data_IF_682104771854
#
_entry.id   IF_682104771854
#
_cell.length_a   1.000
_cell.length_b   1.000
_cell.length_c   1.000
_cell.angle_alpha   90.00
_cell.angle_beta   90.00
_cell.angle_gamma   90.00
#
_symmetry.space_group_name_H-M   'P 1'
#
loop_
_entity.id
_entity.type
_entity.pdbx_description
1 polymer ?
#
# COMPACT_ATOMS: atom_id res chain seq x y z
N UNK A 1 2.36 17.72 -4.48
CA UNK A 1 2.48 16.77 -3.40
C UNK A 1 2.20 17.70 -2.35
N UNK A 2 2.36 17.47 -0.77
CA UNK A 2 2.19 17.57 0.13
C UNK A 2 3.22 16.86 1.16
N UNK A 3 3.61 17.87 1.69
CA UNK A 3 4.80 17.57 3.35
C UNK A 3 4.38 17.75 4.33
N UNK A 4 4.31 16.90 5.35
CA UNK A 4 4.03 17.29 7.14
C UNK A 4 5.22 18.39 7.25
N UNK A 5 4.47 19.64 8.07
CA UNK A 5 5.50 20.41 8.57
C UNK A 5 5.16 20.20 10.32
N UNK A 6 4.17 20.16 10.72
CA UNK A 6 3.95 20.25 12.45
C UNK A 6 3.13 18.16 12.56
N UNK A 7 3.71 17.72 13.27
CA UNK A 7 3.23 16.43 13.51
C UNK A 7 2.02 16.34 13.99
N UNK A 8 1.48 15.27 14.20
CA UNK A 8 0.20 14.99 14.43
C UNK A 8 -0.06 15.12 16.11
N UNK A 9 -0.98 15.67 15.84
CA UNK A 9 -2.09 16.03 17.65
C UNK A 9 -2.18 14.47 18.51
N UNK A 10 -3.14 14.11 17.22
CA UNK A 10 -3.84 13.09 17.98
C UNK A 10 -3.24 12.12 17.00
N UNK A 11 -2.73 11.03 17.92
CA UNK A 11 -2.07 9.26 17.16
C UNK A 11 -3.63 8.97 16.46
N UNK A 12 -3.30 8.59 15.11
CA UNK A 12 -4.15 7.66 14.59
C UNK A 12 -3.50 6.69 13.76
N UNK A 13 -4.55 5.65 13.17
CA UNK A 13 -3.55 4.67 12.68
C UNK A 13 -3.64 4.80 11.41
N UNK A 14 -2.55 4.38 10.65
CA UNK A 14 -2.57 4.32 9.07
C UNK A 14 -3.79 3.74 8.17
N UNK A 15 -4.49 3.39 8.58
CA UNK A 15 -5.93 2.57 7.97
C UNK A 15 -7.10 3.96 7.94
N UNK A 16 -7.09 4.75 8.79
CA UNK A 16 -8.36 5.91 9.06
C UNK A 16 -7.48 6.80 7.92
N UNK A 17 -6.32 7.06 7.78
CA UNK A 17 -5.74 8.09 6.65
C UNK A 17 -6.19 7.51 5.19
N UNK A 18 -5.78 5.80 5.11
CA UNK A 18 -6.19 5.33 3.42
C UNK A 18 -8.37 5.46 3.30
N UNK A 19 -9.17 5.37 4.63
CA UNK A 19 -10.33 5.62 4.28
C UNK A 19 -10.77 6.71 3.91
N UNK A 20 -9.89 8.00 4.28
CA UNK A 20 -10.37 9.54 4.43
C UNK A 20 -9.63 10.01 3.16
N UNK A 21 -8.99 9.26 2.31
CA UNK A 21 -8.72 9.31 1.07
C UNK A 21 -9.65 8.77 0.28
N UNK A 22 -10.28 9.71 -0.86
CA UNK A 22 -11.36 9.22 -1.88
C UNK A 22 -10.47 8.05 -3.00
N UNK A 23 -11.00 6.85 -3.04
CA UNK A 23 -10.09 5.95 -4.11
C UNK A 23 -10.25 6.40 -5.67
N UNK A 24 -10.91 7.36 -5.98
CA UNK A 24 -10.49 7.84 -7.45
C UNK A 24 -9.30 8.94 -7.56
N UNK A 25 -9.17 9.65 -6.06
CA UNK A 25 -7.39 10.22 -6.11
C UNK A 25 -6.58 9.39 -6.37
N UNK A 26 -5.56 9.12 -7.24
CA UNK A 26 -4.24 8.40 -7.46
C UNK A 26 -3.44 8.74 -6.15
N UNK A 27 -2.52 8.26 -5.45
CA UNK A 27 -1.77 8.87 -4.68
C UNK A 27 -0.65 7.87 -3.95
N UNK A 28 0.38 8.30 -3.47
CA UNK A 28 1.61 7.87 -3.05
C UNK A 28 2.03 8.31 -2.03
N UNK A 29 2.62 7.57 -0.45
CA UNK A 29 3.51 8.35 0.76
C UNK A 29 4.22 7.73 0.87
N UNK A 30 5.53 8.13 1.53
CA UNK A 30 6.65 7.80 1.69
C UNK A 30 6.98 7.99 3.06
N UNK A 31 7.32 7.63 4.03
CA UNK A 31 7.68 7.96 5.39
C UNK A 31 9.17 7.16 5.59
N UNK A 32 10.28 7.99 5.68
CA UNK A 32 11.18 7.85 6.13
C UNK A 32 11.60 8.04 7.77
N UNK A 33 12.18 6.81 8.21
CA UNK A 33 12.50 6.57 9.47
C UNK A 33 13.90 6.45 9.58
N UNK A 34 14.61 7.75 10.50
CA UNK A 34 16.08 7.27 10.74
C UNK A 34 16.39 7.36 11.89
N UNK A 35 17.41 6.76 12.81
CA UNK A 35 17.73 6.44 14.03
C UNK A 35 18.13 7.96 14.83
N UNK A 36 18.25 8.12 15.72
CA UNK A 36 19.72 9.35 15.93
C UNK A 36 18.48 10.62 16.24
N UNK A 37 17.56 10.75 16.23
CA UNK A 37 17.22 12.04 16.18
C UNK A 37 17.58 13.14 17.28
N UNK A 38 18.10 13.37 18.44
CA UNK A 38 18.45 13.45 19.78
C UNK A 38 20.12 13.58 18.96
N UNK A 39 20.61 13.33 18.28
CA UNK A 39 21.92 13.64 17.86
C UNK A 39 22.11 14.73 16.86
N UNK A 40 20.86 14.32 15.93
CA UNK A 40 20.87 15.56 14.88
C UNK A 40 20.49 17.20 15.71
N UNK A 41 19.82 16.94 17.05
CA UNK A 41 19.16 17.69 17.43
C UNK A 41 20.43 18.47 18.55
N UNK A 42 21.07 17.90 18.98
CA UNK A 42 21.82 18.10 19.95
C UNK A 42 22.98 19.47 19.62
N UNK A 43 23.27 19.05 18.67
CA UNK A 43 24.03 21.18 18.12
C UNK A 43 22.83 22.24 17.94
N UNK A 44 21.35 21.94 17.74
CA UNK A 44 20.37 22.79 17.58
C UNK A 44 20.08 23.16 19.60
N UNK A 45 20.03 22.37 20.27
CA UNK A 45 19.92 22.21 21.76
C UNK A 45 20.72 22.96 22.21
N UNK A 46 22.15 22.84 21.84
CA UNK A 46 23.38 23.36 22.66
C UNK A 46 23.31 24.95 22.10
N UNK A 47 23.11 25.50 21.18
CA UNK A 47 22.79 26.28 20.58
C UNK A 47 21.20 27.51 20.85
N UNK A 48 20.47 26.88 21.73
CA UNK A 48 18.97 27.07 21.64
C UNK A 48 19.38 27.11 23.45
N UNK A 49 20.28 26.11 24.36
CA UNK A 49 20.54 26.69 25.63
C UNK A 49 21.13 28.05 25.62
N UNK A 50 22.29 28.26 24.94
CA UNK A 50 23.12 29.75 24.91
C UNK A 50 22.35 31.08 24.66
N UNK A 51 20.70 30.55 23.75
CA UNK A 51 20.17 31.61 23.10
C UNK A 51 18.62 31.69 24.15
N UNK A 52 18.58 31.16 25.54
CA UNK A 52 17.47 30.69 26.18
C UNK A 52 16.65 31.79 26.61
N UNK A 53 17.83 32.75 26.84
CA UNK A 53 17.63 34.51 27.58
C UNK A 53 16.38 35.07 26.72
N UNK A 54 16.21 34.61 25.51
CA UNK A 54 15.23 35.28 24.38
C UNK A 54 13.88 34.47 24.21
N UNK A 55 12.87 35.74 24.84
CA UNK A 55 11.49 34.80 25.16
C UNK A 55 10.72 34.19 23.92
N UNK A 56 11.02 34.46 22.76
CA UNK A 56 10.61 34.12 21.39
C UNK A 56 10.90 32.80 21.34
N UNK A 57 12.38 32.18 22.00
CA UNK A 57 13.18 30.97 21.90
C UNK A 57 12.54 29.94 22.77
N UNK A 58 11.77 30.24 24.18
CA UNK A 58 11.51 29.60 25.31
C UNK A 58 10.94 28.44 24.81
N UNK A 59 9.59 28.76 23.99
CA UNK A 59 8.80 27.48 23.91
C UNK A 59 9.67 26.13 22.92
N UNK A 60 10.43 26.37 21.95
CA UNK A 60 11.21 25.90 21.39
C UNK A 60 12.47 24.72 22.09
N UNK A 61 12.98 25.71 23.01
CA UNK A 61 14.02 25.32 24.08
C UNK A 61 13.03 24.32 25.02
N UNK A 62 12.12 24.33 25.54
CA UNK A 62 11.13 23.62 26.38
C UNK A 62 10.71 22.03 25.75
N UNK A 63 10.27 22.41 24.47
CA UNK A 63 9.82 21.26 23.80
C UNK A 63 11.39 20.68 22.94
N UNK A 64 12.30 20.82 22.56
CA UNK A 64 13.76 19.96 22.99
C UNK A 64 14.17 19.51 24.36
N UNK A 65 13.91 20.47 25.43
CA UNK A 65 14.04 19.31 26.85
C UNK A 65 13.11 18.09 27.04
N UNK A 66 11.79 18.52 26.63
CA UNK A 66 10.99 17.73 26.95
C UNK A 66 11.40 16.13 26.15
N UNK A 67 11.90 16.66 24.53
CA UNK A 67 12.03 15.80 24.29
C UNK A 67 13.71 14.56 24.37
N UNK A 68 14.09 15.55 25.02
CA UNK A 68 15.39 14.34 25.33
C UNK A 68 15.23 13.83 27.19
N UNK A 69 14.32 14.43 27.61
CA UNK A 69 13.29 13.70 28.56
C UNK A 69 12.97 11.99 28.51
N UNK A 70 12.48 12.86 27.17
CA UNK A 70 11.46 11.07 26.41
C UNK A 70 12.33 10.40 25.68
N UNK A 71 13.67 10.92 25.19
CA UNK A 71 15.21 10.13 24.93
C UNK A 71 15.33 9.00 25.66
N UNK A 72 15.38 9.31 27.40
CA UNK A 72 16.03 8.64 28.34
C UNK A 72 14.73 6.97 28.39
N UNK A 73 13.80 6.71 28.51
CA UNK A 73 12.45 5.97 27.59
C UNK A 73 12.63 5.31 26.97
N UNK A 74 12.42 6.14 25.39
CA UNK A 74 12.13 5.68 24.15
C UNK A 74 12.98 6.40 23.40
N UNK A 75 13.62 5.62 22.55
CA UNK A 75 14.25 6.49 21.48
C UNK A 75 13.62 7.29 20.54
N UNK A 76 14.38 8.79 20.69
CA UNK A 76 13.85 10.03 19.83
C UNK A 76 14.26 9.30 18.19
N UNK A 77 13.67 9.74 17.56
CA UNK A 77 13.89 8.83 15.84
C UNK A 77 13.32 10.45 15.10
N UNK A 78 14.14 10.65 14.05
CA UNK A 78 14.07 11.62 12.91
C UNK A 78 12.76 10.91 12.09
N UNK A 79 11.63 11.46 11.69
CA UNK A 79 10.59 10.88 10.31
C UNK A 79 10.44 11.79 9.63
N UNK A 80 10.49 11.61 8.08
CA UNK A 80 9.78 12.43 7.27
C UNK A 80 8.03 11.70 6.42
N UNK A 81 7.68 12.22 6.12
CA UNK A 81 6.47 11.91 5.77
C UNK A 81 5.98 13.12 4.16
N UNK A 82 5.77 12.00 3.45
CA UNK A 82 5.67 13.29 2.06
C UNK A 82 4.41 12.33 1.04
N UNK A 83 3.78 12.52 0.80
CA UNK A 83 2.42 12.29 0.15
C UNK A 83 2.54 13.01 -1.48
N UNK A 84 2.31 12.23 -2.20
CA UNK A 84 2.35 12.68 -4.05
C UNK A 84 1.23 11.90 -4.60
N UNK A 85 0.43 12.93 -5.53
CA UNK A 85 -0.88 12.52 -6.41
C UNK A 85 -0.51 13.19 -7.53
N UNK A 86 -1.11 11.97 -8.55
CA UNK A 86 -0.60 12.69 -9.71
C UNK A 86 -1.83 12.87 -10.64
N UNK A 87 -2.32 13.14 -12.07
CA UNK A 87 -3.26 13.34 -12.94
C UNK A 87 -3.04 13.66 -14.09
N UNK A 88 -3.77 13.57 -14.85
CA UNK A 88 -3.90 13.74 -16.44
C UNK A 88 -3.37 15.10 -16.96
N UNK A 89 -4.31 16.22 -16.88
CA UNK A 89 -4.26 17.11 -16.75
C UNK A 89 -3.85 17.86 -15.28
N UNK A 90 -3.47 19.37 -15.34
CA UNK A 90 -2.77 20.21 -14.09
C UNK A 90 -4.48 20.31 -13.30
N UNK A 91 -4.87 20.91 -13.83
CA UNK A 91 -6.67 21.05 -12.88
C UNK A 91 -7.13 20.09 -12.34
N UNK A 92 -7.15 18.41 -12.58
CA UNK A 92 -7.30 17.58 -11.97
C UNK A 92 -6.11 16.65 -10.96
N UNK A 93 -4.89 17.64 -11.60
CA UNK A 93 -3.56 17.15 -10.34
C UNK A 93 -3.72 18.21 -8.88
N UNK A 94 -4.47 19.52 -9.14
CA UNK A 94 -4.57 20.68 -8.35
C UNK A 94 -5.73 20.03 -7.78
N UNK A 95 -6.69 19.48 -7.93
CA UNK A 95 -8.03 18.95 -7.54
C UNK A 95 -7.68 17.96 -6.63
N UNK A 96 -7.03 17.20 -7.03
CA UNK A 96 -6.35 15.88 -6.18
C UNK A 96 -4.97 16.41 -5.32
N UNK A 97 -4.86 16.74 -5.27
CA UNK A 97 -3.73 17.67 -4.28
C UNK A 97 -4.34 18.46 -2.87
N UNK A 98 -5.22 19.21 -2.88
CA UNK A 98 -6.29 19.64 -2.40
C UNK A 98 -7.06 18.80 -1.63
N UNK A 99 -7.65 17.22 -2.04
CA UNK A 99 -8.27 16.10 -1.42
C UNK A 99 -7.02 15.73 -0.61
N UNK A 100 -5.85 15.61 -1.07
CA UNK A 100 -5.19 14.89 -0.87
C UNK A 100 -4.68 15.52 0.91
N UNK A 101 -4.09 16.89 1.11
CA UNK A 101 -4.04 17.86 1.85
C UNK A 101 -4.74 17.76 2.67
N UNK A 102 -6.21 17.69 2.71
CA UNK A 102 -7.13 17.77 3.26
C UNK A 102 -7.40 16.40 4.79
N UNK A 103 -7.19 15.63 3.23
CA UNK A 103 -6.97 14.38 4.01
C UNK A 103 -6.21 14.20 4.96
N UNK A 104 -4.89 14.35 4.74
CA UNK A 104 -3.39 14.45 5.72
C UNK A 104 -3.82 15.50 6.62
N UNK A 105 -4.36 16.43 6.56
CA UNK A 105 -4.78 17.14 7.92
C UNK A 105 -5.84 16.92 8.60
N UNK A 106 -6.67 15.93 8.35
CA UNK A 106 -7.28 15.88 9.11
C UNK A 106 -7.23 14.52 9.94
N UNK A 107 -6.02 13.59 9.53
CA UNK A 107 -5.11 12.66 9.73
C UNK A 107 -4.74 13.06 11.14
N UNK A 108 -5.07 13.28 12.01
CA UNK A 108 -4.13 13.31 13.43
C UNK A 108 -4.08 14.62 13.81
N UNK A 109 -4.67 15.80 13.13
CA UNK A 109 -4.36 16.86 12.75
C UNK A 109 -3.41 17.70 12.58
N UNK A 110 -2.74 17.10 11.52
CA UNK A 110 -1.66 17.41 11.07
C UNK A 110 -1.26 19.25 10.09
N UNK A 111 0.02 19.59 10.67
CA UNK A 111 0.27 21.05 9.77
C UNK A 111 0.86 20.30 8.92
N UNK A 112 0.43 20.88 7.22
CA UNK A 112 0.85 20.28 5.70
C UNK A 112 1.23 21.68 4.92
N UNK A 113 2.34 21.14 4.21
CA UNK A 113 2.83 21.97 3.29
C UNK A 113 2.73 21.70 1.99
N UNK A 114 2.30 22.44 0.65
CA UNK A 114 2.43 22.19 -0.60
C UNK A 114 3.34 23.11 -1.43
N UNK A 115 4.23 23.76 -0.64
CA UNK A 115 5.01 24.86 -1.49
C UNK A 115 6.10 23.91 -1.34
N UNK A 116 6.65 23.76 -3.03
CA UNK A 116 7.84 23.35 -3.27
C UNK A 116 8.61 23.84 -4.52
N UNK A 117 9.51 23.95 -4.33
CA UNK A 117 10.44 24.56 -5.47
C UNK A 117 10.43 23.61 -6.33
N UNK A 118 10.39 23.18 -7.27
CA UNK A 118 10.72 22.07 -8.48
C UNK A 118 9.38 20.76 -7.90
N UNK A 119 8.44 20.81 -8.37
CA UNK A 119 7.28 19.58 -8.15
C UNK A 119 7.70 18.29 -8.87
N UNK A 120 8.93 18.06 -10.02
CA UNK A 120 9.22 16.98 -10.43
C UNK A 120 9.81 16.43 -9.52
N UNK A 121 11.37 17.11 -9.12
CA UNK A 121 11.90 16.75 -8.00
C UNK A 121 11.50 16.31 -7.10
N UNK A 122 10.19 16.91 -5.96
CA UNK A 122 9.38 16.65 -5.26
C UNK A 122 8.58 15.04 -5.61
N UNK A 123 8.29 15.26 -6.65
CA UNK A 123 7.78 14.17 -7.21
C UNK A 123 8.45 12.97 -6.55
N UNK A 124 9.89 12.96 -7.55
CA UNK A 124 10.76 11.73 -7.56
C UNK A 124 11.33 11.25 -6.34
N UNK A 125 11.04 12.39 -5.39
CA UNK A 125 11.48 12.07 -3.79
C UNK A 125 10.70 11.12 -3.08
N UNK A 126 9.33 11.03 -3.57
CA UNK A 126 8.45 9.59 -3.15
C UNK A 126 8.52 8.27 -3.77
N UNK A 127 9.86 8.71 -4.70
CA UNK A 127 9.81 7.23 -5.01
C UNK A 127 10.88 6.84 -4.21
N UNK A 128 10.54 5.23 -3.35
CA UNK A 128 11.76 4.43 -3.19
C UNK A 128 13.10 4.25 -4.28
N UNK A 129 14.54 4.23 -3.62
CA UNK A 129 15.28 3.76 -3.95
C UNK A 129 15.52 5.34 -5.23
N UNK A 130 14.46 6.25 -5.52
CA UNK A 130 14.71 7.15 -6.95
C UNK A 130 15.85 8.28 -6.14
N UNK A 131 15.69 8.25 -4.84
CA UNK A 131 15.88 10.16 -4.32
C UNK A 131 16.65 9.51 -2.92
N UNK A 132 17.66 9.79 -2.86
CA UNK A 132 18.35 9.63 -1.71
C UNK A 132 18.17 10.68 -0.30
N UNK A 133 17.62 12.10 -1.12
CA UNK A 133 16.59 13.11 -0.55
C UNK A 133 15.85 12.58 0.40
N UNK A 134 15.83 12.85 2.00
CA UNK A 134 14.47 12.60 2.81
C UNK A 134 13.91 14.05 2.80
N UNK A 135 12.38 13.61 3.03
CA UNK A 135 11.59 14.77 2.82
C UNK A 135 12.15 16.11 3.78
N UNK A 136 11.58 17.18 3.14
CA UNK A 136 12.40 18.68 3.40
C UNK A 136 12.04 19.03 4.90
N UNK A 137 11.18 18.44 5.67
CA UNK A 137 11.18 18.99 7.04
C UNK A 137 11.34 17.65 7.77
N UNK A 138 12.55 17.52 8.78
CA UNK A 138 12.85 16.19 10.06
C UNK A 138 11.54 16.54 10.84
N UNK A 139 10.55 15.80 10.88
CA UNK A 139 10.04 15.43 12.64
C UNK A 139 11.02 14.62 13.30
N UNK A 140 10.50 14.90 14.70
CA UNK A 140 10.90 14.23 15.89
C UNK A 140 10.37 13.55 16.48
N UNK A 141 9.21 12.18 16.24
CA UNK A 141 8.47 11.75 16.83
C UNK A 141 9.17 10.66 18.03
N UNK A 142 8.68 10.22 19.11
CA UNK A 142 9.43 9.09 19.89
C UNK A 142 8.80 7.90 18.92
N UNK A 143 10.00 6.72 18.92
CA UNK A 143 9.60 5.55 18.43
C UNK A 143 8.54 5.07 18.58
N UNK A 144 7.49 4.82 19.68
CA UNK A 144 6.25 4.61 19.41
C UNK A 144 5.57 4.78 18.74
N UNK A 145 4.92 6.20 18.59
CA UNK A 145 4.69 7.17 18.08
C UNK A 145 4.75 7.07 16.52
N UNK A 146 6.02 6.75 16.33
CA UNK A 146 6.16 6.38 14.83
C UNK A 146 5.99 5.46 14.71
N UNK A 147 5.77 4.26 14.96
CA UNK A 147 5.35 3.14 14.51
C UNK A 147 3.69 3.34 14.54
N UNK A 148 3.51 3.75 15.42
CA UNK A 148 1.75 3.46 15.43
C UNK A 148 1.64 4.32 14.32
N UNK A 149 2.20 5.67 13.45
CA UNK A 149 1.77 5.97 12.11
C UNK A 149 2.45 5.18 11.14
N UNK A 150 3.08 4.18 11.13
CA UNK A 150 3.89 3.69 10.22
C UNK A 150 2.19 2.11 9.17
N UNK A 151 2.72 1.93 7.73
CA UNK A 151 1.25 1.10 7.53
C UNK A 151 1.62 -0.50 7.64
N UNK A 152 1.46 -0.57 9.01
CA UNK A 152 2.19 -2.09 9.52
C UNK A 152 0.74 -2.79 9.75
N UNK A 153 -0.31 -2.12 10.05
CA UNK A 153 -1.46 -2.51 10.20
C UNK A 153 -2.21 -3.13 8.87
N UNK A 154 -1.44 -2.96 7.78
CA UNK A 154 -2.48 -2.90 6.90
C UNK A 154 -1.93 -4.74 5.96
N UNK A 155 -3.23 -5.19 6.32
CA UNK A 155 -3.33 -6.50 5.84
C UNK A 155 -2.72 -6.63 4.42
N UNK A 156 -1.30 -7.90 4.24
CA UNK A 156 -0.84 -8.19 3.38
C UNK A 156 -1.63 -9.64 2.71
N UNK A 157 -0.93 -9.92 1.44
CA UNK A 157 -1.77 -11.18 0.96
C UNK A 157 -0.36 -12.42 1.44
N UNK A 158 -1.64 -13.31 1.86
CA UNK A 158 -1.06 -14.74 2.32
C UNK A 158 -0.18 -15.42 1.11
N UNK A 159 -0.69 -15.14 0.05
CA UNK A 159 -0.03 -15.96 -1.34
C UNK A 159 1.44 -15.29 -2.03
N UNK A 160 2.04 -14.40 -1.52
CA UNK A 160 3.24 -14.22 -1.99
C UNK A 160 3.72 -14.34 -2.64
N UNK A 161 3.13 -13.69 -3.73
CA UNK A 161 3.25 -13.89 -5.43
C UNK A 161 2.85 -15.25 -6.01
N UNK A 162 2.15 -15.98 -5.52
CA UNK A 162 2.10 -16.97 -6.18
C UNK A 162 0.61 -17.12 -6.21
N UNK A 163 -0.86 -15.82 -6.01
CA UNK A 163 -1.80 -15.89 -6.21
C UNK A 163 -1.93 -15.82 -8.07
N UNK A 164 -2.79 -16.19 -8.38
CA UNK A 164 -3.49 -16.47 -10.08
C UNK A 164 -4.69 -15.26 -10.02
N UNK A 165 -5.60 -15.04 -8.96
CA UNK A 165 -6.42 -13.65 -9.04
C UNK A 165 -5.67 -12.47 -8.36
N UNK A 166 -5.91 -11.59 -9.31
CA UNK A 166 -6.08 -10.06 -8.88
C UNK A 166 -7.72 -10.11 -7.87
N UNK A 167 -7.99 -9.30 -6.49
CA UNK A 167 -8.94 -8.89 -6.32
C UNK A 167 -8.03 -7.55 -5.53
N UNK A 168 -9.60 -6.96 -5.20
CA UNK A 168 -9.34 -5.46 -4.25
C UNK A 168 -9.43 -5.75 -2.76
N UNK A 169 -9.02 -5.31 -1.73
CA UNK A 169 -9.53 -5.18 -0.76
C UNK A 169 -10.80 -4.14 -0.83
N UNK A 170 -11.20 -3.80 -0.20
CA UNK A 170 -12.15 -2.88 0.74
C UNK A 170 -11.37 -1.39 0.26
N UNK A 171 -10.36 -1.63 0.97
CA UNK A 171 -9.44 -0.27 1.23
C UNK A 171 -8.52 -0.12 -0.34
N UNK A 172 -9.15 -0.82 -1.08
CA UNK A 172 -8.40 -0.45 -2.50
C UNK A 172 -7.50 -1.28 -2.85
N UNK A 173 -6.48 -1.72 -1.83
CA UNK A 173 -5.64 -2.38 -2.43
C UNK A 173 -5.76 -3.61 -3.13
N UNK A 174 -4.67 -3.74 -4.23
CA UNK A 174 -4.86 -4.95 -4.85
C UNK A 174 -4.00 -6.08 -4.16
N UNK A 175 -4.80 -7.10 -3.86
CA UNK A 175 -4.59 -8.61 -3.14
C UNK A 175 -4.55 -9.82 -3.77
N UNK A 176 -3.61 -9.88 -4.20
CA UNK A 176 -3.43 -11.93 -4.70
C UNK A 176 -4.31 -12.79 -4.34
N UNK A 177 -5.03 -13.83 -5.02
CA UNK A 177 -5.64 -14.93 -4.07
C UNK A 177 -5.41 -15.93 -5.00
N UNK A 178 -4.82 -17.35 -4.31
CA UNK A 178 -4.91 -18.09 -4.99
C UNK A 178 -5.39 -19.37 -4.84
N UNK A 179 -6.49 -19.09 -6.38
CA UNK A 179 -7.27 -20.13 -6.50
C UNK A 179 -6.78 -21.63 -6.73
N UNK A 180 -6.98 -22.75 -6.04
CA UNK A 180 -6.11 -24.39 -6.33
C UNK A 180 -5.24 -23.96 -6.18
N UNK A 181 -4.65 -23.27 -4.90
CA UNK A 181 -3.43 -23.30 -4.21
C UNK A 181 -2.91 -24.40 -3.71
N UNK A 182 -1.90 -25.14 -3.76
CA UNK A 182 -1.49 -25.90 -2.97
C UNK A 182 -1.42 -26.10 -1.31
N UNK A 183 -1.45 -24.86 -1.02
CA UNK A 183 -1.44 -23.91 0.42
C UNK A 183 -2.91 -24.72 0.83
N UNK A 184 -3.76 -24.54 0.10
CA UNK A 184 -5.22 -24.91 0.84
C UNK A 184 -5.27 -26.34 0.18
N UNK A 185 -5.90 -27.11 1.05
CA UNK A 185 -6.20 -28.77 1.32
C UNK A 185 -7.48 -28.66 0.89
N UNK A 186 -8.63 -27.63 1.13
CA UNK A 186 -9.87 -27.71 0.42
C UNK A 186 -10.07 -26.25 -0.33
N UNK A 187 -10.95 -26.56 -1.44
CA UNK A 187 -11.37 -25.01 -1.97
C UNK A 187 -12.87 -25.14 -2.39
N UNK A 188 -13.85 -24.19 -1.51
CA UNK A 188 -15.00 -24.22 -1.63
C UNK A 188 -15.41 -22.61 -1.65
N UNK A 189 -15.84 -22.38 -3.26
CA UNK A 189 -15.87 -20.77 -3.56
C UNK A 189 -17.96 -20.76 -3.44
N UNK A 190 -18.39 -19.36 -2.15
CA UNK A 190 -19.56 -19.88 -2.43
C UNK A 190 -19.87 -18.30 -2.65
N UNK A 191 -20.63 -17.82 -3.50
CA UNK A 191 -20.80 -16.64 -4.16
C UNK A 191 -22.58 -16.46 -3.90
N UNK A 192 -22.99 -16.27 -2.59
CA UNK A 192 -23.82 -15.53 -2.37
C UNK A 192 -24.58 -13.92 -3.16
N UNK A 193 -25.81 -13.72 -3.13
CA UNK A 193 -26.30 -12.38 -3.76
C UNK A 193 -27.86 -12.54 -4.21
N UNK A 194 -28.20 -11.01 -5.14
CA UNK A 194 -29.32 -11.12 -5.71
C UNK A 194 -29.26 -11.17 -6.96
N UNK A 195 -30.01 -11.52 -8.35
CA UNK A 195 -30.03 -11.05 -9.66
C UNK A 195 -29.16 -9.85 -9.76
N UNK A 196 -28.47 -10.16 -10.52
CA UNK A 196 -28.07 -8.92 -11.22
C UNK A 196 -26.54 -7.96 -10.88
N UNK A 197 -26.65 -8.55 -9.38
CA UNK A 197 -24.55 -8.17 -8.89
C UNK A 197 -23.65 -8.32 -9.29
N UNK A 198 -23.45 -9.09 -10.52
CA UNK A 198 -22.53 -9.52 -11.12
C UNK A 198 -21.80 -10.77 -10.91
N UNK A 199 -22.72 -11.45 -9.85
CA UNK A 199 -22.22 -12.57 -9.62
C UNK A 199 -21.61 -13.77 -10.44
N UNK A 200 -22.68 -13.83 -11.65
CA UNK A 200 -22.30 -14.21 -12.97
C UNK A 200 -20.95 -13.50 -13.75
N UNK A 201 -20.37 -12.76 -13.29
CA UNK A 201 -19.35 -12.16 -14.01
C UNK A 201 -17.84 -12.94 -13.14
N UNK A 202 -18.38 -12.43 -11.41
CA UNK A 202 -17.33 -12.79 -10.78
C UNK A 202 -17.39 -14.71 -11.02
N UNK A 203 -18.34 -15.66 -10.86
CA UNK A 203 -17.84 -17.36 -11.61
C UNK A 203 -17.20 -16.86 -12.50
N UNK A 204 -17.37 -16.45 -14.05
CA UNK A 204 -16.65 -16.70 -14.92
C UNK A 204 -15.32 -16.27 -14.86
N UNK A 205 -15.00 -15.25 -14.20
CA UNK A 205 -13.68 -14.83 -13.61
C UNK A 205 -12.68 -16.06 -13.01
N UNK A 206 -13.67 -16.98 -11.99
CA UNK A 206 -12.62 -18.06 -11.36
C UNK A 206 -12.69 -18.88 -11.94
N UNK A 207 -13.59 -19.36 -12.98
CA UNK A 207 -13.35 -20.40 -13.60
C UNK A 207 -12.42 -20.61 -14.81
N UNK A 208 -12.44 -19.28 -15.26
CA UNK A 208 -11.42 -18.59 -16.52
C UNK A 208 -9.79 -18.73 -15.90
N UNK A 209 -9.62 -18.34 -14.55
CA UNK A 209 -8.39 -18.04 -14.45
C UNK A 209 -8.37 -19.91 -13.27
N UNK A 210 -8.86 -20.31 -12.96
CA UNK A 210 -8.87 -21.93 -12.80
C UNK A 210 -8.52 -22.80 -14.42
N UNK A 211 -9.17 -22.85 -14.64
CA UNK A 211 -8.64 -23.66 -16.58
C UNK A 211 -7.18 -23.38 -16.66
N UNK A 212 -6.94 -21.67 -16.78
CA UNK A 212 -5.21 -21.37 -16.76
C UNK A 212 -4.34 -21.62 -16.31
N UNK A 213 -4.55 -22.32 -14.89
CA UNK A 213 -3.49 -22.58 -13.48
C UNK A 213 -3.97 -23.93 -13.89
N UNK A 214 -4.75 -24.80 -14.27
CA UNK A 214 -4.85 -26.60 -14.96
C UNK A 214 -3.67 -26.54 -16.23
N UNK A 215 -4.01 -25.61 -16.92
CA UNK A 215 -3.70 -26.11 -18.13
C UNK A 215 -1.49 -25.55 -18.06
N UNK A 216 -1.37 -24.60 -17.03
CA UNK A 216 -0.25 -24.56 -17.11
C UNK A 216 0.56 -25.23 -16.39
N UNK A 217 -0.06 -26.46 -15.17
CA UNK A 217 0.51 -27.53 -14.78
C UNK A 217 0.22 -28.46 -15.99
N UNK A 218 -0.41 -28.95 -16.56
CA UNK A 218 -0.38 -30.08 -17.36
C UNK A 218 0.58 -29.93 -18.69
N UNK A 219 0.91 -28.64 -19.40
CA UNK A 219 1.43 -28.07 -20.40
C UNK A 219 2.11 -26.74 -20.31
N UNK A 220 3.31 -26.69 -19.49
CA UNK A 220 4.21 -25.49 -19.43
C UNK A 220 4.77 -25.13 -20.36
N UNK A 221 4.89 -25.98 -21.57
CA UNK A 221 5.80 -25.01 -23.07
C UNK A 221 5.33 -24.27 -23.73
N UNK A 222 3.36 -23.93 -23.42
CA UNK A 222 3.19 -23.75 -24.11
C UNK A 222 2.75 -21.66 -24.42
N UNK A 223 3.44 -20.66 -25.03
CA UNK A 223 3.03 -19.65 -24.85
C UNK A 223 1.32 -19.46 -25.11
N UNK A 224 0.21 -19.19 -24.67
CA UNK A 224 -1.23 -19.19 -24.37
C UNK A 224 -0.93 -17.61 -24.75
N UNK A 225 -1.16 -17.31 -25.78
CA UNK A 225 -1.66 -15.73 -26.77
C UNK A 225 -3.13 -15.74 -26.82
N UNK A 226 -3.86 -15.04 -26.17
CA UNK A 226 -5.40 -15.67 -26.18
C UNK A 226 -6.01 -14.19 -26.92
N UNK A 227 -6.45 -14.47 -28.66
CA UNK A 227 -7.14 -14.03 -28.90
C UNK A 227 -9.23 -14.16 -29.17
N UNK A 228 -10.12 -13.77 -28.97
CA UNK A 228 -11.09 -13.94 -28.42
C UNK A 228 -12.17 -15.18 -29.38
N UNK A 229 -11.48 -16.01 -30.13
CA UNK A 229 -12.47 -15.89 -30.86
C UNK A 229 -12.50 -17.95 -31.20
N UNK A 230 -12.50 -18.54 -30.02
CA UNK A 230 -12.76 -20.24 -29.92
C UNK A 230 -13.63 -20.25 -28.41
N UNK A 231 -14.88 -19.95 -28.14
CA UNK A 231 -15.87 -20.82 -27.53
C UNK A 231 -16.76 -21.50 -27.99
N UNK A 232 -16.68 -21.51 -29.17
CA UNK A 232 -17.91 -23.14 -29.94
C UNK A 232 -17.13 -24.49 -29.81
N UNK A 233 -15.83 -24.60 -29.85
CA UNK A 233 -15.03 -26.04 -30.27
C UNK A 233 -14.66 -26.71 -29.18
N UNK A 234 -14.57 -25.67 -27.36
CA UNK A 234 -14.22 -26.60 -26.59
C UNK A 234 -14.94 -27.81 -26.11
N UNK A 235 -16.43 -27.91 -26.15
CA UNK A 235 -17.12 -28.77 -26.00
C UNK A 235 -16.76 -30.62 -26.50
N UNK A 236 -16.13 -30.34 -27.56
CA UNK A 236 -16.18 -31.39 -28.02
C UNK A 236 -14.23 -32.21 -28.04
N UNK A 237 -13.62 -31.24 -27.41
CA UNK A 237 -12.50 -31.50 -26.98
C UNK A 237 -12.09 -32.30 -25.62
N UNK A 238 -13.68 -31.80 -25.18
CA UNK A 238 -13.13 -32.41 -23.24
C UNK A 238 -13.92 -33.87 -23.71
N UNK A 239 -14.99 -34.55 -24.45
CA UNK A 239 -15.21 -35.42 -24.54
C UNK A 239 -14.70 -36.38 -25.09
N UNK A 240 -13.37 -36.13 -26.08
CA UNK A 240 -12.36 -37.21 -26.44
C UNK A 240 -11.22 -37.08 -25.48
N UNK A 241 -10.64 -36.35 -24.89
CA UNK A 241 -9.66 -36.60 -23.66
C UNK A 241 -9.66 -37.34 -22.54
N UNK A 242 -10.99 -37.23 -22.11
CA UNK A 242 -11.64 -37.93 -20.83
C UNK A 242 -11.80 -39.19 -21.20
N UNK A 243 -13.02 -39.62 -22.03
CA UNK A 243 -13.41 -40.87 -22.15
C UNK A 243 -12.23 -41.96 -22.79
N UNK A 244 -10.76 -41.07 -23.59
CA UNK A 244 -9.80 -42.56 -23.41
C UNK A 244 -8.67 -42.91 -22.59
N UNK A 245 -9.56 -42.46 -21.10
CA UNK A 245 -8.44 -42.98 -20.13
C UNK A 245 -9.24 -43.65 -19.28
N UNK A 246 -10.29 -44.17 -19.27
CA UNK A 246 -11.43 -45.36 -18.38
C UNK A 246 -11.16 -46.47 -19.25
N UNK A 247 -11.15 -46.69 -20.51
CA UNK A 247 -11.27 -47.90 -21.41
C UNK A 247 -9.83 -48.41 -21.67
N UNK A 248 -9.11 -48.11 -20.74
CA UNK A 248 -7.43 -49.07 -20.65
C UNK A 248 -7.29 -50.09 -18.90
N UNK A 249 -8.20 -49.70 -18.64
CA UNK A 249 -7.97 -50.00 -17.11
C UNK A 249 -9.44 -51.02 -16.34
N UNK A 250 -9.86 -51.82 -17.39
CA UNK A 250 -10.65 -52.93 -17.63
C UNK A 250 -10.75 -53.79 -18.86
N UNK A 251 -8.94 -54.73 -18.60
CA UNK A 251 -9.32 -55.88 -19.22
C UNK A 251 -8.14 -56.87 -18.86
N UNK A 252 -8.37 -58.03 -18.01
CA UNK A 252 -7.60 -58.86 -17.08
C UNK A 252 -7.41 -58.46 -15.71
N UNK A 253 -8.34 -58.97 -14.89
CA UNK A 253 -8.20 -60.86 -14.07
C UNK A 253 -8.97 -61.01 -13.84
N UNK A 254 -9.22 -62.29 -14.07
CA UNK A 254 -10.52 -63.57 -13.36
C UNK A 254 -11.20 -62.83 -12.49
#
# INVERSE_FOLDING_TARGET
MVSITLPPQNLQTFNELVRAVPRAVPWRIRMDLMPGGMKALNLKKTLLTYSSFISAVRPMYESVMALAATDEKEPVCIMTIMASTWGKTREICTRNQAILKSAIEGWGVCGTTTTFGDPRRAWVNTILAASGGSGPVPLYPPLSHAISLFPLNRAGSVWRGKGNLMLHTEDGSAIEVGLASSQQNKHTELAPGDPGLGKSVLINTHCRKYRYHLLRKTCPSLPISIRDTVLRDWFSLFATVFLRKEKTKLSVLF
#
